data_IF_115048864121
#
_entry.id   IF_115048864121
#
_cell.length_a   1.000
_cell.length_b   1.000
_cell.length_c   1.000
_cell.angle_alpha   90.00
_cell.angle_beta   90.00
_cell.angle_gamma   90.00
#
_symmetry.space_group_name_H-M   'P 1'
#
loop_
_entity.id
_entity.type
_entity.pdbx_description
1 polymer ?
#
# COMPACT_ATOMS: atom_id res chain seq x y z
N UNK A 1 -38.50 -3.16 1.46
CA UNK A 1 -38.57 -2.01 0.60
C UNK A 1 -37.70 -1.50 1.80
N UNK A 2 -36.10 -0.74 1.11
CA UNK A 2 -35.06 -0.84 2.40
C UNK A 2 -35.73 0.69 3.23
N UNK A 3 -34.75 0.29 4.69
CA UNK A 3 -35.47 0.34 5.97
C UNK A 3 -34.62 2.07 5.99
N UNK A 4 -34.69 2.60 5.40
CA UNK A 4 -33.48 4.06 5.53
C UNK A 4 -34.97 5.33 5.84
N UNK A 5 -34.54 6.29 6.65
CA UNK A 5 -34.80 7.27 6.95
C UNK A 5 -35.41 8.30 5.07
N UNK A 6 -36.69 8.85 5.27
CA UNK A 6 -36.98 9.14 4.19
C UNK A 6 -36.47 10.15 3.43
N UNK A 7 -35.54 10.92 4.11
CA UNK A 7 -35.21 12.14 3.84
C UNK A 7 -33.44 12.36 3.52
N UNK A 8 -33.06 11.14 3.17
CA UNK A 8 -31.76 10.66 2.28
C UNK A 8 -32.14 10.99 0.98
N UNK A 9 -32.79 11.83 0.58
CA UNK A 9 -33.03 12.16 -0.63
C UNK A 9 -32.46 10.65 -2.43
N UNK A 10 -33.10 10.50 -3.48
CA UNK A 10 -33.64 9.52 -4.03
C UNK A 10 -31.62 9.66 -4.63
N UNK A 11 -31.08 9.83 -5.01
CA UNK A 11 -29.72 9.45 -5.32
C UNK A 11 -29.17 9.23 -4.37
N UNK A 12 -28.43 9.49 -2.70
CA UNK A 12 -28.19 8.44 -1.82
C UNK A 12 -28.95 7.31 -1.53
N UNK A 13 -30.63 7.08 -1.72
CA UNK A 13 -30.75 5.91 -1.69
C UNK A 13 -30.79 4.87 -2.68
N UNK A 14 -30.47 5.43 -3.73
CA UNK A 14 -30.29 4.56 -4.95
C UNK A 14 -28.33 4.15 -5.02
N UNK A 15 -27.94 4.62 -4.48
CA UNK A 15 -26.56 4.93 -4.34
C UNK A 15 -26.05 3.24 -3.33
N UNK A 16 -26.62 3.73 -2.08
CA UNK A 16 -26.69 2.84 -0.95
C UNK A 16 -27.32 1.65 -1.46
N UNK A 17 -28.45 1.28 -1.76
CA UNK A 17 -29.20 0.15 -2.12
C UNK A 17 -28.30 -0.66 -2.56
N UNK A 18 -27.53 -0.15 -4.08
CA UNK A 18 -26.98 -0.66 -5.38
C UNK A 18 -25.64 -1.51 -4.07
N UNK A 19 -25.37 -1.28 -3.38
CA UNK A 19 -24.35 -1.86 -2.67
C UNK A 19 -24.57 -2.89 -1.65
N UNK A 20 -26.07 -3.22 -1.64
CA UNK A 20 -26.71 -4.22 -0.72
C UNK A 20 -27.32 -3.70 0.22
N UNK A 21 -26.92 -2.57 0.96
CA UNK A 21 -26.78 -1.79 2.16
C UNK A 21 -28.38 -1.87 2.01
N UNK A 22 -29.62 -2.58 2.88
CA UNK A 22 -31.34 -2.31 2.73
C UNK A 22 -31.52 -2.11 4.07
N UNK A 23 -30.80 -2.01 5.33
CA UNK A 23 -31.19 -1.79 6.43
C UNK A 23 -30.24 -1.13 6.95
N UNK A 24 -30.83 -0.18 8.61
CA UNK A 24 -29.83 0.13 9.39
C UNK A 24 -28.75 -0.51 9.86
N UNK A 25 -28.83 -2.00 9.87
CA UNK A 25 -28.23 -3.26 10.32
C UNK A 25 -26.97 -3.40 9.32
N UNK A 26 -27.45 -3.12 8.00
CA UNK A 26 -26.15 -3.12 7.00
C UNK A 26 -25.64 -2.49 7.06
N UNK A 27 -26.23 -1.15 7.40
CA UNK A 27 -25.31 0.17 6.96
C UNK A 27 -24.61 0.70 8.55
N UNK A 28 -24.92 -0.06 9.77
CA UNK A 28 -23.65 0.12 10.67
C UNK A 28 -22.49 -0.74 10.14
N UNK A 29 -22.39 -2.09 9.70
CA UNK A 29 -21.15 -2.13 8.86
C UNK A 29 -20.20 -1.26 8.37
N UNK A 30 -20.79 -0.31 7.96
CA UNK A 30 -19.92 0.84 6.88
C UNK A 30 -19.52 1.71 7.59
N UNK A 31 -17.86 2.41 7.49
CA UNK A 31 -18.04 3.58 7.94
C UNK A 31 -18.30 4.82 7.15
N UNK A 32 -18.54 5.91 7.81
CA UNK A 32 -18.65 7.41 6.78
C UNK A 32 -18.25 7.51 5.60
N UNK A 33 -16.50 7.67 5.83
CA UNK A 33 -15.63 7.68 4.90
C UNK A 33 -15.89 6.83 3.46
N UNK A 34 -16.20 5.35 3.64
CA UNK A 34 -16.75 4.74 2.57
C UNK A 34 -18.43 5.17 1.93
N UNK A 35 -18.93 5.11 2.50
CA UNK A 35 -19.91 5.81 2.03
C UNK A 35 -20.36 6.83 1.15
N UNK A 36 -19.23 7.88 1.81
CA UNK A 36 -19.14 9.63 0.75
C UNK A 36 -18.09 8.95 -0.34
N UNK A 37 -17.82 7.84 -0.22
CA UNK A 37 -16.86 7.54 -1.91
C UNK A 37 -18.13 7.37 -2.97
N UNK A 38 -19.51 6.85 -2.32
CA UNK A 38 -20.38 6.52 -3.60
C UNK A 38 -20.89 7.53 -4.28
N UNK A 39 -20.76 7.45 -5.43
CA UNK A 39 -21.31 8.43 -6.28
C UNK A 39 -23.08 9.04 -6.04
N UNK A 40 -23.39 9.89 -5.50
CA UNK A 40 -24.62 10.44 -5.10
C UNK A 40 -24.76 10.13 -3.36
N UNK A 41 -23.84 9.79 -2.71
CA UNK A 41 -24.04 10.22 -1.40
C UNK A 41 -23.19 11.09 -0.90
N UNK A 42 -23.90 12.54 -0.22
CA UNK A 42 -23.16 13.48 0.07
C UNK A 42 -23.58 13.71 1.90
N UNK A 43 -22.46 14.74 1.97
CA UNK A 43 -22.23 15.28 3.78
C UNK A 43 -23.69 15.05 4.70
N UNK A 44 -25.08 15.36 3.71
CA UNK A 44 -25.94 15.45 3.84
C UNK A 44 -26.98 14.27 4.44
N UNK A 45 -26.44 13.42 3.20
CA UNK A 45 -27.12 12.08 3.54
C UNK A 45 -26.32 11.48 4.60
N UNK A 46 -25.23 11.28 4.69
CA UNK A 46 -24.25 10.69 5.85
C UNK A 46 -24.87 11.06 7.02
N UNK A 47 -25.48 13.15 7.34
CA UNK A 47 -25.72 13.17 8.52
C UNK A 47 -26.99 12.66 8.93
N UNK A 48 -27.86 12.74 7.94
CA UNK A 48 -29.47 11.92 8.60
C UNK A 48 -29.36 10.09 8.77
N UNK A 49 -28.12 9.72 8.41
CA UNK A 49 -28.08 8.62 8.19
C UNK A 49 -27.22 7.92 9.87
N UNK A 50 -26.42 9.30 10.15
CA UNK A 50 -25.72 9.06 11.33
C UNK A 50 -26.74 9.20 12.28
N UNK A 51 -27.61 10.02 12.55
CA UNK A 51 -29.04 10.45 13.06
C UNK A 51 -29.91 9.08 13.39
N UNK A 52 -29.70 8.67 12.05
CA UNK A 52 -30.61 7.38 12.06
C UNK A 52 -30.18 6.49 12.96
N UNK A 53 -28.89 5.80 12.62
CA UNK A 53 -28.19 5.17 13.44
C UNK A 53 -28.47 5.10 14.92
N UNK A 54 -27.74 6.32 15.66
CA UNK A 54 -27.89 6.95 16.87
C UNK A 54 -29.32 6.70 17.45
N UNK A 55 -30.53 7.02 17.04
CA UNK A 55 -31.45 6.69 17.34
C UNK A 55 -31.72 5.69 17.34
N UNK A 56 -31.49 4.29 16.83
CA UNK A 56 -31.46 3.12 16.93
C UNK A 56 -30.41 2.63 18.01
N UNK A 57 -29.46 3.20 18.70
CA UNK A 57 -28.60 2.79 19.62
C UNK A 57 -27.33 2.22 18.68
N UNK A 58 -27.06 2.46 17.30
CA UNK A 58 -25.85 2.23 16.62
C UNK A 58 -25.28 2.95 16.22
N UNK A 59 -23.97 2.88 15.26
CA UNK A 59 -23.00 3.57 15.23
C UNK A 59 -22.88 3.25 13.49
N UNK A 60 -21.78 3.53 13.08
CA UNK A 60 -21.32 3.42 11.44
C UNK A 60 -19.90 3.09 12.06
N UNK A 61 -19.09 1.82 11.35
CA UNK A 61 -17.76 1.55 11.74
C UNK A 61 -16.84 2.43 11.48
N UNK A 62 -16.60 2.49 12.77
CA UNK A 62 -14.75 3.30 12.48
C UNK A 62 -13.89 3.26 10.94
N UNK A 63 -13.61 4.29 10.46
CA UNK A 63 -13.36 4.08 9.13
C UNK A 63 -11.46 3.39 9.41
N UNK A 64 -11.32 1.84 9.58
CA UNK A 64 -10.47 0.93 9.93
C UNK A 64 -9.28 2.28 9.23
N UNK A 65 -9.10 2.71 8.16
CA UNK A 65 -7.60 3.64 7.78
C UNK A 65 -7.64 4.07 8.89
N UNK A 66 -8.72 4.93 9.12
CA UNK A 66 -8.33 6.69 10.11
C UNK A 66 -7.57 5.68 11.43
N UNK A 67 -8.59 4.34 12.06
CA UNK A 67 -7.99 3.97 13.43
C UNK A 67 -6.40 3.18 13.00
N UNK A 68 -6.50 2.63 12.42
CA UNK A 68 -4.96 2.14 11.83
C UNK A 68 -3.95 3.01 11.74
N UNK A 69 -4.07 3.83 11.31
CA UNK A 69 -3.04 5.50 10.91
C UNK A 69 -3.56 6.19 12.75
N UNK A 70 -4.18 6.18 13.37
CA UNK A 70 -4.01 6.85 14.76
C UNK A 70 -3.15 5.68 15.56
N UNK A 71 -3.58 4.33 15.50
CA UNK A 71 -2.83 3.65 16.38
C UNK A 71 -1.40 3.25 15.93
N UNK A 72 -1.34 3.63 14.21
CA UNK A 72 0.30 3.35 14.03
C UNK A 72 1.03 4.43 14.76
N UNK A 73 0.35 5.86 14.65
CA UNK A 73 0.80 7.17 14.93
C UNK A 73 1.15 7.01 16.42
N UNK A 74 0.15 6.84 17.37
CA UNK A 74 0.36 6.31 19.17
C UNK A 74 1.91 5.41 18.91
N UNK A 75 1.86 4.67 18.63
CA UNK A 75 3.15 3.46 18.25
C UNK A 75 4.65 4.41 18.40
N UNK A 76 4.35 5.43 17.19
CA UNK A 76 5.57 5.92 16.87
C UNK A 76 5.89 6.75 18.02
N UNK A 77 4.72 8.04 18.35
CA UNK A 77 4.84 9.15 19.46
C UNK A 77 5.49 8.54 20.66
N UNK A 78 5.07 7.21 21.16
CA UNK A 78 5.66 6.68 22.60
C UNK A 78 6.73 5.91 22.34
N UNK A 79 7.47 6.05 20.92
CA UNK A 79 9.10 5.47 20.54
C UNK A 79 9.66 6.93 21.29
N UNK A 80 10.70 6.04 22.09
CA UNK A 80 12.25 7.08 22.07
C UNK A 80 12.50 7.43 20.90
N UNK A 81 13.00 8.46 21.29
CA UNK A 81 13.93 9.45 20.40
C UNK A 81 15.12 8.84 20.79
N UNK A 82 16.66 8.57 19.24
CA UNK A 82 16.34 8.74 18.00
C UNK A 82 15.06 8.20 17.25
N UNK A 83 14.56 7.01 17.68
CA UNK A 83 14.02 5.37 16.90
C UNK A 83 12.76 6.28 16.50
N UNK A 84 12.16 6.92 17.28
CA UNK A 84 10.68 7.55 16.29
C UNK A 84 10.93 8.49 15.15
N UNK A 85 11.86 9.27 14.83
CA UNK A 85 12.14 9.92 14.12
C UNK A 85 12.57 8.83 12.71
N UNK A 86 13.55 8.13 13.11
CA UNK A 86 13.79 6.91 12.30
C UNK A 86 12.63 6.25 11.65
N UNK A 87 11.83 5.65 12.32
CA UNK A 87 11.20 4.35 11.89
C UNK A 87 9.78 5.72 11.12
N UNK A 88 9.24 6.83 11.62
CA UNK A 88 8.48 7.83 10.74
C UNK A 88 9.47 7.69 9.44
N UNK A 89 10.77 7.46 9.26
CA UNK A 89 11.08 7.96 7.89
C UNK A 89 11.21 6.67 6.99
N UNK A 90 11.03 5.16 7.81
CA UNK A 90 10.92 3.98 7.30
C UNK A 90 9.26 3.89 7.20
N UNK A 91 8.44 4.30 7.89
CA UNK A 91 6.87 4.10 7.00
C UNK A 91 7.05 5.18 6.00
N UNK A 92 7.47 6.19 6.09
CA UNK A 92 7.25 7.06 4.86
C UNK A 92 7.96 6.67 3.43
N UNK A 93 8.95 6.09 3.60
CA UNK A 93 9.29 5.13 2.69
C UNK A 93 8.61 3.89 2.10
N UNK A 94 8.47 3.36 3.57
CA UNK A 94 7.23 2.47 3.14
C UNK A 94 5.82 2.12 2.52
N UNK A 95 4.91 3.30 2.32
CA UNK A 95 3.85 4.19 2.01
C UNK A 95 4.64 4.84 0.38
N UNK A 96 5.71 5.10 0.09
CA UNK A 96 6.23 5.45 -1.06
C UNK A 96 6.34 4.33 -2.31
N UNK A 97 6.95 2.96 -1.16
CA UNK A 97 7.19 1.98 -2.59
C UNK A 97 6.21 1.34 -2.63
N UNK A 98 4.62 0.98 -1.60
CA UNK A 98 3.47 0.81 -1.50
C UNK A 98 2.36 1.41 -1.56
N UNK A 99 2.25 2.07 -2.29
CA UNK A 99 1.11 3.64 -2.98
C UNK A 99 -0.19 3.33 -2.28
N UNK A 100 -0.74 1.92 -2.69
CA UNK A 100 -1.44 1.09 -1.77
C UNK A 100 -1.55 0.58 -1.09
N UNK A 101 -0.59 0.65 -0.32
CA UNK A 101 -0.58 0.01 1.32
C UNK A 101 -1.26 0.83 2.13
N UNK A 102 -1.36 0.35 3.34
CA UNK A 102 -2.22 0.90 4.46
C UNK A 102 -1.45 0.71 5.61
N UNK A 103 -1.24 1.57 6.57
CA UNK A 103 -0.56 1.45 8.03
C UNK A 103 -1.84 0.26 8.48
N UNK A 104 -1.26 -0.12 9.49
CA UNK A 104 -1.89 -1.18 10.26
C UNK A 104 -0.91 -1.65 11.53
N UNK A 105 -1.80 -2.23 12.66
CA UNK A 105 -0.97 -2.76 13.51
C UNK A 105 -0.80 -4.23 13.63
N UNK A 106 0.50 -4.88 13.54
CA UNK A 106 0.75 -6.36 13.35
C UNK A 106 1.51 -6.95 14.47
N UNK A 107 1.37 -8.07 14.97
CA UNK A 107 1.75 -8.71 16.46
C UNK A 107 1.96 -7.15 17.44
N UNK A 108 1.81 -6.46 17.63
CA UNK A 108 1.98 -5.65 18.43
C UNK A 108 2.73 -4.10 17.79
N UNK A 109 2.98 -4.23 16.72
CA UNK A 109 3.95 -3.16 16.00
C UNK A 109 3.68 -2.62 14.95
N UNK A 110 3.76 -1.60 14.72
CA UNK A 110 3.77 -0.87 12.67
C UNK A 110 3.78 -1.68 11.60
N UNK A 111 3.09 -1.61 11.12
CA UNK A 111 2.96 -2.45 9.48
C UNK A 111 2.37 -1.65 8.13
N UNK A 112 2.79 -1.93 7.33
CA UNK A 112 2.54 -1.66 6.07
C UNK A 112 1.24 -3.00 5.67
N UNK A 113 0.21 -3.09 5.48
CA UNK A 113 -0.44 -4.11 4.66
C UNK A 113 -1.09 -3.91 3.33
N UNK A 114 -0.93 -4.52 2.42
CA UNK A 114 -1.44 -4.54 1.26
C UNK A 114 -2.47 -5.62 0.91
N UNK A 115 -3.75 -5.37 0.29
CA UNK A 115 -4.79 -6.08 0.80
C UNK A 115 -5.58 -6.97 1.91
N UNK A 116 -4.91 -6.17 2.99
CA UNK A 116 -5.09 -7.09 4.51
C UNK A 116 -4.02 -8.04 4.39
N UNK A 117 -2.83 -8.20 3.73
CA UNK A 117 -1.43 -8.94 4.12
C UNK A 117 -0.23 -7.68 4.25
N UNK A 118 -0.28 -8.56 5.63
CA UNK A 118 1.26 -7.62 6.33
C UNK A 118 2.56 -7.53 5.04
N UNK A 119 2.84 -6.60 4.63
CA UNK A 119 4.32 -6.63 3.59
C UNK A 119 5.43 -6.16 4.24
N UNK A 120 5.59 -5.14 5.67
CA UNK A 120 6.33 -4.52 5.77
C UNK A 120 6.05 -4.39 7.87
N UNK A 121 6.52 -5.08 8.48
CA UNK A 121 6.92 -4.38 9.80
C UNK A 121 7.35 -3.75 10.19
N UNK A 122 7.73 -2.63 11.04
CA UNK A 122 8.53 -2.38 12.06
C UNK A 122 8.66 -1.91 13.15
N UNK A 123 9.63 -1.67 14.26
CA UNK A 123 9.14 -1.45 15.60
C UNK A 123 10.82 -0.98 15.85
N UNK A 124 10.44 -0.53 17.32
CA UNK A 124 11.32 -0.04 18.08
C UNK A 124 11.83 -1.18 18.89
N UNK A 125 12.95 -1.15 19.31
CA UNK A 125 13.30 -2.35 20.42
C UNK A 125 14.56 -1.47 20.87
N UNK A 126 15.03 -2.09 22.14
CA UNK A 126 15.94 -2.12 23.37
C UNK A 126 17.21 -0.91 22.94
N UNK A 127 17.69 -1.44 22.19
CA UNK A 127 18.86 -0.90 21.42
C UNK A 127 18.80 -0.92 19.94
N UNK A 128 18.02 -1.02 18.90
CA UNK A 128 17.88 -0.65 17.43
C UNK A 128 16.43 -0.99 17.20
N UNK A 129 16.10 -0.62 16.16
CA UNK A 129 15.19 -0.46 15.39
C UNK A 129 14.76 -1.64 14.34
N UNK A 130 13.74 -2.39 14.28
CA UNK A 130 13.84 -3.85 13.80
C UNK A 130 12.77 -3.27 12.33
N UNK A 131 13.53 -3.76 11.20
CA UNK A 131 12.23 -4.27 9.89
C UNK A 131 11.75 -6.22 10.15
N UNK A 132 10.48 -6.18 9.85
CA UNK A 132 10.02 -7.39 9.62
C UNK A 132 9.39 -7.78 8.35
N UNK A 133 9.68 -8.63 7.56
CA UNK A 133 9.00 -8.77 6.67
C UNK A 133 7.89 -9.98 6.55
N UNK A 134 8.10 -10.47 7.97
CA UNK A 134 6.99 -11.59 8.49
C UNK A 134 7.51 -12.93 7.57
N UNK A 135 8.45 -13.14 7.19
CA UNK A 135 8.69 -14.37 6.33
C UNK A 135 9.93 -14.91 6.78
N UNK A 136 10.30 -16.49 6.75
CA UNK A 136 11.79 -16.96 7.03
C UNK A 136 12.42 -17.20 5.93
N UNK A 137 11.87 -16.55 4.48
CA UNK A 137 12.45 -16.79 3.42
C UNK A 137 13.03 -15.43 2.47
N UNK A 138 12.52 -14.29 3.26
CA UNK A 138 12.78 -12.81 2.12
C UNK A 138 14.30 -12.33 3.03
N UNK A 139 15.08 -12.63 4.02
CA UNK A 139 16.21 -12.36 4.12
C UNK A 139 17.19 -13.43 4.07
N UNK A 140 16.80 -14.67 3.67
CA UNK A 140 17.79 -15.62 2.72
C UNK A 140 17.96 -15.07 1.91
N UNK A 141 16.65 -14.86 0.96
CA UNK A 141 17.24 -14.42 -0.35
C UNK A 141 17.69 -12.92 -0.86
N UNK A 142 17.39 -12.52 0.18
CA UNK A 142 18.34 -11.20 -0.09
C UNK A 142 19.81 -11.47 0.13
N UNK A 143 20.52 -12.25 0.66
CA UNK A 143 21.95 -12.97 0.44
C UNK A 143 23.02 -11.86 0.99
N UNK A 144 23.83 -11.71 0.18
CA UNK A 144 25.01 -10.95 0.29
C UNK A 144 24.62 -9.24 0.47
N UNK A 145 23.26 -8.92 -0.09
CA UNK A 145 22.42 -7.69 -0.17
C UNK A 145 22.74 -6.58 1.55
N UNK A 146 22.37 -8.02 2.52
CA UNK A 146 22.20 -7.40 4.08
C UNK A 146 23.55 -7.69 4.44
N UNK A 147 24.38 -7.82 4.02
CA UNK A 147 25.82 -7.55 4.54
C UNK A 147 26.22 -6.67 5.19
N UNK A 148 26.62 -6.54 6.46
CA UNK A 148 26.74 -5.69 7.40
C UNK A 148 25.62 -5.33 8.57
N UNK A 149 24.39 -6.08 7.92
CA UNK A 149 23.47 -6.01 8.77
C UNK A 149 23.03 -7.17 10.29
N UNK A 150 22.74 -6.80 11.15
CA UNK A 150 22.36 -8.19 11.97
C UNK A 150 21.20 -8.36 11.61
N UNK A 151 21.00 -10.02 10.89
CA UNK A 151 19.36 -10.36 10.51
C UNK A 151 18.94 -11.70 11.53
N UNK A 152 17.74 -11.25 11.61
CA UNK A 152 17.05 -12.93 12.22
C UNK A 152 16.46 -13.62 10.64
N UNK A 153 15.43 -14.49 11.14
CA UNK A 153 14.93 -15.50 10.01
C UNK A 153 13.45 -14.37 9.36
N UNK A 154 13.14 -13.17 10.13
CA UNK A 154 12.31 -12.68 9.70
C UNK A 154 12.44 -11.18 9.87
N UNK A 155 13.73 -10.80 9.84
CA UNK A 155 14.05 -9.23 10.40
C UNK A 155 15.27 -9.03 10.33
N UNK A 156 15.44 -7.61 10.03
CA UNK A 156 16.53 -7.20 10.14
C UNK A 156 17.05 -6.04 11.49
N UNK A 157 18.09 -6.06 11.90
CA UNK A 157 18.19 -5.14 12.40
C UNK A 157 18.80 -3.28 12.42
N UNK A 158 18.51 -2.27 12.67
CA UNK A 158 19.65 -1.20 11.94
C UNK A 158 19.50 -0.14 13.40
N UNK A 159 20.35 0.50 13.14
CA UNK A 159 20.77 1.64 14.32
C UNK A 159 19.51 2.42 14.50
N UNK A 160 19.12 2.94 15.78
CA UNK A 160 18.29 3.53 16.22
C UNK A 160 17.91 5.25 15.63
N UNK A 161 18.87 5.71 15.19
CA UNK A 161 18.98 6.95 14.59
C UNK A 161 19.14 6.90 12.94
N UNK A 162 19.73 5.55 12.36
CA UNK A 162 20.09 5.49 10.98
C UNK A 162 18.83 4.91 10.02
N UNK A 163 18.23 4.97 9.23
CA UNK A 163 17.10 4.29 8.73
C UNK A 163 17.54 3.40 7.65
N UNK A 164 16.98 2.26 7.18
CA UNK A 164 17.13 1.85 6.70
C UNK A 164 17.15 2.33 5.55
N UNK A 165 18.18 1.78 3.96
CA UNK A 165 18.35 2.64 2.63
C UNK A 165 17.38 2.21 1.70
N UNK A 166 17.08 3.29 1.66
CA UNK A 166 15.20 2.46 0.68
C UNK A 166 15.65 1.62 -0.10
N UNK A 167 17.47 1.36 -0.71
CA UNK A 167 17.47 0.61 -1.81
C UNK A 167 17.08 -0.82 -0.83
N UNK A 168 17.53 -1.55 0.54
CA UNK A 168 16.78 -2.48 1.42
C UNK A 168 15.59 -2.47 1.47
N UNK A 169 14.84 -1.16 1.82
CA UNK A 169 13.66 -1.25 1.77
C UNK A 169 12.99 -1.63 0.93
N UNK A 170 13.19 -1.37 -0.39
CA UNK A 170 12.55 -1.63 -1.75
C UNK A 170 13.03 -3.32 -2.02
N UNK A 171 14.51 -3.85 -1.95
CA UNK A 171 14.33 -5.07 -1.97
C UNK A 171 13.44 -6.14 -1.09
N UNK A 172 13.50 -5.89 0.17
CA UNK A 172 12.76 -6.73 1.18
C UNK A 172 11.35 -7.03 0.81
N UNK A 173 10.74 -5.66 0.12
CA UNK A 173 9.12 -5.43 0.10
C UNK A 173 9.10 -6.36 -1.32
N UNK A 174 9.45 -6.19 -2.71
CA UNK A 174 10.17 -6.50 -3.53
C UNK A 174 10.15 -8.42 -3.18
N UNK A 175 11.11 -8.92 -2.14
CA UNK A 175 10.72 -9.97 -2.04
C UNK A 175 9.69 -10.88 -1.51
N UNK A 176 9.38 -10.10 -0.89
CA UNK A 176 8.01 -10.26 -0.15
C UNK A 176 6.58 -10.78 -0.73
N UNK A 177 6.48 -9.36 -1.78
CA UNK A 177 5.77 -9.22 -2.53
C UNK A 177 5.56 -10.47 -3.69
N UNK A 178 6.56 -11.05 -4.10
CA UNK A 178 6.98 -12.01 -4.65
C UNK A 178 6.76 -13.47 -3.91
N UNK A 179 7.06 -13.57 -2.84
CA UNK A 179 6.85 -14.59 -2.21
C UNK A 179 5.49 -15.18 -2.06
N UNK A 180 4.61 -13.72 -1.80
CA UNK A 180 3.15 -13.61 -1.52
C UNK A 180 2.95 -14.24 -3.13
N UNK A 181 3.00 -13.92 -4.20
CA UNK A 181 3.00 -13.72 -5.40
C UNK A 181 1.95 -12.96 -5.59
N UNK A 182 1.90 -11.81 -4.83
CA UNK A 182 1.12 -10.85 -4.45
C UNK A 182 1.45 -9.26 -5.64
N UNK A 183 0.35 -7.97 -5.75
CA UNK A 183 1.23 -6.93 -6.47
C UNK A 183 0.25 -6.09 -6.37
N UNK A 184 1.05 -4.61 -6.26
CA UNK A 184 -0.12 -3.67 -6.01
C UNK A 184 -1.39 -3.39 -7.16
N UNK A 185 -2.07 -4.02 -6.92
CA UNK A 185 -3.30 -3.84 -7.52
C UNK A 185 -2.94 -4.24 -9.17
N UNK A 186 -2.30 -5.20 -9.15
CA UNK A 186 -1.74 -5.67 -10.27
C UNK A 186 -0.80 -5.12 -10.97
N UNK A 187 0.06 -3.94 -10.08
CA UNK A 187 1.08 -3.50 -10.42
C UNK A 187 2.43 -4.45 -9.49
N UNK A 188 3.88 -4.61 -11.00
CA UNK A 188 4.75 -5.35 -10.04
C UNK A 188 5.36 -3.62 -10.47
N UNK A 189 6.58 -3.52 -9.68
CA UNK A 189 8.00 -2.80 -9.45
C UNK A 189 9.08 -3.45 -9.41
N UNK A 190 10.11 -3.47 -10.33
CA UNK A 190 11.41 -3.82 -9.46
C UNK A 190 12.01 -2.25 -9.42
N UNK A 191 13.36 -2.71 -9.25
CA UNK A 191 14.27 -1.88 -8.58
C UNK A 191 15.78 -1.97 -8.52
N UNK A 192 16.23 -0.77 -8.98
CA UNK A 192 17.82 -0.78 -8.79
C UNK A 192 18.73 -1.40 -7.65
N UNK A 193 19.84 -1.62 -7.42
CA UNK A 193 20.74 -1.69 -6.38
C UNK A 193 20.34 -0.92 -5.20
N UNK A 194 20.44 0.63 -5.69
CA UNK A 194 20.13 1.92 -5.09
C UNK A 194 18.84 2.37 -4.37
N UNK A 195 18.02 1.31 -5.01
CA UNK A 195 16.21 1.18 -4.53
C UNK A 195 16.02 2.26 -5.63
N UNK A 196 16.42 3.01 -6.65
CA UNK A 196 15.50 3.49 -7.67
C UNK A 196 15.24 3.15 -8.50
N UNK A 197 13.47 3.17 -9.01
CA UNK A 197 12.44 2.69 -9.58
C UNK A 197 13.34 1.82 -11.05
N UNK A 198 13.36 0.77 -11.63
CA UNK A 198 13.75 0.08 -12.80
C UNK A 198 12.98 0.34 -13.37
N UNK A 199 11.87 -0.49 -13.54
CA UNK A 199 10.84 -1.10 -14.20
C UNK A 199 9.33 -1.03 -13.16
N UNK A 200 8.45 -1.02 -13.79
CA UNK A 200 6.87 -0.93 -13.45
C UNK A 200 5.71 -1.31 -14.60
N UNK A 201 5.15 -2.12 -14.48
CA UNK A 201 4.42 -2.14 -15.18
C UNK A 201 2.98 -3.34 -14.31
N UNK A 202 1.80 -3.73 -15.18
CA UNK A 202 0.51 -4.60 -15.02
C UNK A 202 1.09 -5.83 -15.27
N UNK A 203 0.87 -6.72 -14.28
CA UNK A 203 0.88 -8.37 -14.01
C UNK A 203 -0.59 -8.82 -14.39
N UNK A 204 -0.98 -9.53 -14.57
CA UNK A 204 -2.00 -10.93 -15.16
C UNK A 204 -1.73 -12.42 -15.31
N UNK A 205 -2.03 -13.00 -14.41
CA UNK A 205 -1.72 -14.53 -14.76
C UNK A 205 -0.09 -15.18 -14.15
N UNK A 206 0.09 -14.12 -13.53
CA UNK A 206 2.08 -14.05 -13.25
C UNK A 206 2.57 -13.67 -14.36
N UNK A 207 2.19 -12.92 -15.75
CA UNK A 207 2.45 -12.63 -16.69
C UNK A 207 2.44 -11.12 -17.02
N UNK A 208 3.52 -10.49 -17.61
CA UNK A 208 3.34 -8.85 -17.65
C UNK A 208 2.21 -8.44 -18.97
N UNK A 209 1.41 -7.41 -18.37
CA UNK A 209 0.53 -7.44 -18.93
C UNK A 209 0.01 -5.51 -19.16
N UNK A 210 -0.58 -4.77 -20.13
CA UNK A 210 -0.42 -4.15 -20.28
C UNK A 210 0.79 -2.80 -20.32
N UNK A 211 0.52 -1.29 -19.87
CA UNK A 211 1.82 -0.67 -19.92
C UNK A 211 3.28 -1.19 -19.32
N UNK A 212 4.19 -0.58 -19.26
CA UNK A 212 5.21 -1.17 -18.81
C UNK A 212 6.11 -0.42 -19.17
N UNK A 213 6.87 -0.05 -17.96
CA UNK A 213 8.03 1.61 -17.90
C UNK A 213 9.40 0.81 -17.65
N UNK A 214 10.13 1.28 -17.93
CA UNK A 214 11.53 1.37 -17.27
C UNK A 214 12.29 2.45 -17.81
N UNK A 215 12.91 2.71 -16.15
CA UNK A 215 13.73 3.57 -15.92
C UNK A 215 15.05 3.67 -15.85
N UNK A 216 15.94 4.38 -15.84
CA UNK A 216 17.23 3.85 -15.31
C UNK A 216 17.70 4.50 -14.12
N UNK A 217 19.07 4.56 -13.73
CA UNK A 217 19.20 4.36 -12.03
C UNK A 217 19.28 6.12 -12.06
N UNK A 218 18.76 6.83 -12.86
CA UNK A 218 19.01 8.28 -12.51
C UNK A 218 17.48 8.83 -12.32
N UNK A 219 16.72 7.78 -12.77
CA UNK A 219 14.77 7.56 -12.60
C UNK A 219 14.30 8.42 -14.22
N UNK A 220 15.40 9.10 -15.23
CA UNK A 220 14.90 8.85 -16.20
C UNK A 220 14.09 7.62 -17.02
N UNK A 221 13.08 8.37 -17.59
CA UNK A 221 12.11 7.41 -18.79
C UNK A 221 13.53 6.43 -19.38
N UNK A 222 13.57 5.52 -19.71
CA UNK A 222 14.08 4.48 -20.27
C UNK A 222 13.60 4.34 -21.82
N UNK A 223 12.48 3.03 -20.97
CA UNK A 223 11.64 2.64 -22.53
C UNK A 223 10.27 2.47 -22.06
N UNK A 224 9.09 2.23 -22.83
CA UNK A 224 7.73 2.09 -22.43
C UNK A 224 7.41 1.03 -23.91
N UNK A 225 6.39 0.01 -23.20
CA UNK A 225 5.98 -0.95 -23.98
C UNK A 225 4.42 -1.30 -23.32
N UNK A 226 4.06 -2.16 -24.31
CA UNK A 226 2.70 -2.70 -23.92
C UNK A 226 2.96 -4.29 -24.12
N UNK A 227 2.31 -5.33 -22.72
CA UNK A 227 2.31 -6.56 -22.71
C UNK A 227 1.16 -6.93 -23.08
N UNK A 228 1.11 -7.96 -23.77
CA UNK A 228 -0.52 -9.19 -23.76
C UNK A 228 0.44 -10.77 -23.44
N UNK A 229 -0.23 -10.89 -22.11
CA UNK A 229 -0.39 -12.16 -21.80
C UNK A 229 1.50 -12.41 -21.63
N UNK A 230 2.29 -11.42 -21.29
CA UNK A 230 3.54 -11.97 -21.34
C UNK A 230 4.58 -11.50 -22.68
N UNK A 231 3.38 -11.60 -23.54
CA UNK A 231 4.36 -11.27 -25.13
C UNK A 231 4.01 -9.72 -25.29
N UNK A 232 5.13 -8.87 -25.69
CA UNK A 232 5.61 -7.92 -26.16
C UNK A 232 4.35 -7.51 -27.37
N UNK A 233 3.54 -6.36 -27.49
CA UNK A 233 2.74 -6.04 -28.54
C UNK A 233 2.07 -4.36 -28.54
N UNK A 234 2.11 -4.19 -29.63
CA UNK A 234 1.59 -2.75 -29.58
C UNK A 234 2.85 -1.79 -30.40
N UNK A 235 2.88 -0.83 -29.88
CA UNK A 235 4.44 -0.18 -30.11
C UNK A 235 5.16 0.48 -28.72
N UNK A 236 6.51 -0.46 -28.81
CA UNK A 236 7.23 0.44 -27.98
C UNK A 236 7.90 1.17 -28.41
N UNK A 237 8.77 2.42 -27.05
CA UNK A 237 9.68 3.29 -27.45
C UNK A 237 11.09 3.57 -26.32
N UNK A 238 12.17 3.88 -26.66
CA UNK A 238 12.92 4.05 -26.02
C UNK A 238 13.36 5.35 -25.87
N UNK A 239 13.59 5.83 -24.83
CA UNK A 239 14.37 6.95 -24.80
C UNK A 239 15.66 7.53 -25.01
N UNK A 240 16.15 8.73 -24.65
CA UNK A 240 17.65 9.21 -23.91
C UNK A 240 17.80 9.40 -23.24
N UNK A 241 18.69 10.30 -22.31
CA UNK A 241 18.89 10.54 -20.86
C UNK A 241 18.02 12.25 -20.83
N UNK A 242 17.93 12.91 -22.13
CA UNK A 242 17.05 14.26 -22.32
C UNK A 242 15.69 13.82 -22.40
N UNK A 243 15.38 12.64 -22.43
CA UNK A 243 14.22 12.51 -22.69
C UNK A 243 13.63 12.21 -24.37
N UNK A 244 14.18 12.41 -25.21
CA UNK A 244 14.28 12.35 -26.62
C UNK A 244 13.78 10.90 -26.93
N UNK A 245 13.05 10.50 -27.94
CA UNK A 245 12.88 9.39 -28.65
C UNK A 245 14.14 8.61 -29.42
N UNK A 246 14.68 7.66 -28.99
CA UNK A 246 15.79 7.13 -29.85
C UNK A 246 15.12 5.84 -30.53
N UNK A 247 14.29 5.13 -30.36
CA UNK A 247 13.69 3.71 -31.01
C UNK A 247 12.34 3.82 -31.09
N UNK A 248 11.72 3.47 -32.00
CA UNK A 248 10.24 3.20 -31.96
C UNK A 248 9.86 1.82 -32.92
N UNK A 249 9.37 0.89 -32.22
CA UNK A 249 9.76 -0.58 -32.81
C UNK A 249 7.82 -1.21 -32.43
N UNK A 250 7.29 -1.19 -33.46
CA UNK A 250 5.98 -2.21 -33.18
C UNK A 250 5.88 -3.57 -33.55
N UNK A 251 5.30 -3.94 -32.14
CA UNK A 251 5.32 -5.55 -32.05
C UNK A 251 3.39 -6.19 -32.21
#
# INVERSE_FOLDING_TARGET
MAEFPPNIGAPATRAITRTGIVSLTDLAGWSEAALGELHGVGPKAITILRDALNDANKTFTVDTRTADITEVDAYLDAAPSPQRETLRTVRATLLELLPHGRDAMSYSMPAVQLDGISVAGYSANKNHCGYYAHSGSTTEAAGERLDGYVTTRSGIHFDVDTPLPKSILALMVSLKLDELGHTDRGIRSEYYPDGQLKAQGKMKDAKPSGRWKWFRADGSLERVGTFRVGERAGMWRSYDGDGNPTDTTTY
#
